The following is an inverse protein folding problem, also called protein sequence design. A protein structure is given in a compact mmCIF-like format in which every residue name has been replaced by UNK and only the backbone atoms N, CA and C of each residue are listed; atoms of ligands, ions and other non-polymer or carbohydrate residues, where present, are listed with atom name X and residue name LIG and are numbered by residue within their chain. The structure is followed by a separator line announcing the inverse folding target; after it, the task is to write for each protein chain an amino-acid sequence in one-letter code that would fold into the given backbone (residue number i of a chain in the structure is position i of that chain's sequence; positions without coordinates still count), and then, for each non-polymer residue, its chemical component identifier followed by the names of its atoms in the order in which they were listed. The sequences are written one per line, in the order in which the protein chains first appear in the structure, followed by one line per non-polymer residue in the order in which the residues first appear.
data_IF_373963508958
#
_entry.id   IF_373963508958
#
_cell.length_a   1.000
_cell.length_b   1.000
_cell.length_c   1.000
_cell.angle_alpha   90.00
_cell.angle_beta   90.00
_cell.angle_gamma   90.00
#
_symmetry.space_group_name_H-M   'P 1'
#
loop_
_entity.id
_entity.type
_entity.pdbx_description
1 polymer ?
#
# COMPACT_ATOMS: atom_id res chain seq x y z
N UNK A 1 18.47 37.96 -18.86
CA UNK A 1 18.52 37.57 -17.20
C UNK A 1 17.14 37.10 -17.34
N UNK A 2 17.16 35.65 -17.14
CA UNK A 2 15.68 34.90 -17.50
C UNK A 2 15.39 34.41 -15.77
N UNK A 3 14.26 34.34 -15.07
CA UNK A 3 14.17 34.08 -13.87
C UNK A 3 12.29 33.05 -14.00
N UNK A 4 12.80 32.43 -15.43
CA UNK A 4 11.21 31.76 -15.29
C UNK A 4 11.30 30.23 -16.01
N UNK A 5 12.44 29.27 -15.09
CA UNK A 5 12.15 27.85 -15.26
C UNK A 5 12.36 27.20 -13.97
N UNK A 6 11.59 27.56 -13.19
CA UNK A 6 11.01 26.95 -11.70
C UNK A 6 9.71 26.23 -11.90
N UNK A 7 9.89 25.55 -13.10
CA UNK A 7 8.50 24.53 -12.59
C UNK A 7 9.76 22.68 -12.21
N UNK A 8 9.68 22.95 -10.71
CA UNK A 8 9.31 22.00 -10.19
C UNK A 8 7.46 21.76 -9.65
N UNK A 9 7.93 20.07 -9.65
CA UNK A 9 6.36 19.76 -9.53
C UNK A 9 5.81 19.38 -10.79
N UNK A 10 6.12 18.12 -11.39
CA UNK A 10 5.87 17.17 -12.24
C UNK A 10 5.83 15.92 -11.55
N UNK A 11 5.86 16.16 -10.27
CA UNK A 11 5.50 14.61 -9.22
C UNK A 11 4.17 13.91 -10.28
N UNK A 12 4.45 13.09 -10.69
CA UNK A 12 3.28 12.01 -11.18
C UNK A 12 2.18 11.45 -9.89
N UNK A 13 1.16 12.60 -10.48
CA UNK A 13 -0.39 13.03 -10.05
C UNK A 13 -1.25 11.20 -9.84
N UNK A 14 -0.02 10.56 -10.17
CA UNK A 14 -0.97 8.88 -10.47
C UNK A 14 -0.64 7.49 -10.03
N UNK A 15 0.78 8.17 -9.24
CA UNK A 15 1.31 7.22 -8.19
C UNK A 15 0.95 6.58 -7.03
N UNK A 16 0.29 7.63 -6.10
CA UNK A 16 -0.66 7.81 -5.17
C UNK A 16 -2.11 6.50 -5.02
N UNK A 17 -2.50 6.82 -6.42
CA UNK A 17 -3.78 6.07 -6.34
C UNK A 17 -3.48 4.64 -7.12
N UNK A 18 -2.74 4.34 -7.57
CA UNK A 18 -2.02 2.92 -7.69
C UNK A 18 -1.74 2.01 -6.96
N UNK A 19 -1.46 2.58 -5.45
CA UNK A 19 -0.51 1.81 -4.76
C UNK A 19 -2.16 1.68 -3.66
N UNK A 20 -2.86 2.72 -3.58
CA UNK A 20 -4.19 2.30 -2.90
C UNK A 20 -4.91 1.03 -3.20
N UNK A 21 -5.16 1.03 -4.75
CA UNK A 21 -5.51 -0.10 -5.56
C UNK A 21 -4.98 -1.05 -5.23
N UNK A 22 -3.22 -1.46 -5.51
CA UNK A 22 -2.71 -2.64 -4.80
C UNK A 22 -3.58 -3.12 -3.73
N UNK A 23 -3.33 -2.31 -2.30
CA UNK A 23 -3.82 -2.76 -1.10
C UNK A 23 -4.64 -3.32 -1.22
N UNK A 24 -5.76 -2.48 -1.82
CA UNK A 24 -6.72 -3.15 -1.78
C UNK A 24 -7.56 -3.94 -2.65
N UNK A 25 -6.70 -4.24 -3.23
CA UNK A 25 -7.11 -5.44 -4.02
C UNK A 25 -6.06 -6.55 -3.57
N UNK A 26 -5.23 -7.08 -2.83
CA UNK A 26 -4.47 -7.49 -1.86
C UNK A 26 -5.16 -7.87 -0.70
N UNK A 27 -6.43 -6.60 -0.23
CA UNK A 27 -7.16 -6.89 1.29
C UNK A 27 -8.45 -8.02 0.63
N UNK A 28 -9.06 -7.35 -0.41
CA UNK A 28 -10.27 -8.45 -1.18
C UNK A 28 -9.89 -9.71 -1.53
N UNK A 29 -8.39 -10.16 -1.80
CA UNK A 29 -7.62 -11.15 -2.25
C UNK A 29 -7.77 -12.01 -1.13
N UNK A 30 -6.85 -10.96 0.06
CA UNK A 30 -6.80 -11.59 1.46
C UNK A 30 -8.39 -12.10 2.04
N UNK A 31 -9.11 -11.74 2.41
CA UNK A 31 -10.77 -11.90 2.32
C UNK A 31 -11.05 -12.91 1.67
N UNK A 32 -11.22 -12.72 0.72
CA UNK A 32 -11.33 -14.59 -0.14
C UNK A 32 -10.61 -15.74 -0.06
N UNK A 33 -9.57 -15.38 0.60
CA UNK A 33 -8.96 -16.38 0.75
C UNK A 33 -8.41 -16.92 2.47
N UNK A 34 -9.16 -16.19 3.29
CA UNK A 34 -8.87 -15.86 4.70
C UNK A 34 -7.61 -15.93 5.22
N UNK A 35 -6.60 -15.84 4.72
CA UNK A 35 -4.94 -16.14 4.85
C UNK A 35 -4.28 -14.51 3.96
N UNK A 36 -3.34 -14.23 4.37
CA UNK A 36 -2.43 -13.04 3.52
C UNK A 36 -0.70 -13.79 4.03
N UNK A 37 -0.16 -13.71 2.67
CA UNK A 37 1.41 -14.24 3.54
C UNK A 37 2.46 -12.97 3.53
N UNK A 38 3.19 -13.39 4.36
CA UNK A 38 3.97 -12.50 4.95
C UNK A 38 4.95 -11.78 3.72
N UNK A 39 4.81 -12.69 2.61
CA UNK A 39 5.47 -11.55 1.27
C UNK A 39 4.49 -10.62 0.65
N UNK A 40 3.24 -10.76 0.93
CA UNK A 40 2.41 -9.85 0.41
C UNK A 40 2.26 -8.41 0.99
N UNK A 41 2.51 -9.16 2.65
CA UNK A 41 2.57 -7.54 3.24
C UNK A 41 4.18 -6.67 3.46
N UNK A 42 4.91 -7.38 3.00
CA UNK A 42 6.29 -6.93 2.75
C UNK A 42 6.44 -5.99 1.02
N UNK A 43 5.46 -6.69 0.20
CA UNK A 43 5.20 -5.53 -0.58
C UNK A 43 3.90 -4.86 -0.64
N UNK A 44 3.51 -4.80 0.55
CA UNK A 44 2.58 -3.76 0.51
C UNK A 44 3.61 -2.55 1.19
N UNK A 45 4.14 -3.07 1.84
CA UNK A 45 5.52 -2.17 2.56
C UNK A 45 6.64 -1.55 1.59
N UNK A 46 6.73 -2.27 0.89
CA UNK A 46 7.32 -2.12 -0.32
C UNK A 46 7.19 -1.02 -1.22
N UNK A 47 5.90 -1.05 -1.78
CA UNK A 47 5.77 -0.33 -2.65
C UNK A 47 5.23 1.19 -1.66
N UNK A 48 4.70 1.11 -0.47
CA UNK A 48 4.37 2.21 0.13
C UNK A 48 5.27 3.18 0.37
N UNK A 49 6.81 1.99 0.30
CA UNK A 49 7.98 3.23 1.18
C UNK A 49 8.35 3.93 -0.57
N UNK A 50 8.37 3.10 -1.74
CA UNK A 50 8.62 3.03 -3.08
C UNK A 50 7.96 4.32 -3.42
N UNK A 51 7.00 4.46 -3.26
CA UNK A 51 5.86 5.83 -3.15
C UNK A 51 6.59 7.06 -3.33
N UNK A 52 7.67 7.19 -2.25
CA UNK A 52 7.89 8.75 -1.30
C UNK A 52 6.72 9.49 -1.11
N UNK A 53 5.55 8.80 -1.54
CA UNK A 53 4.17 9.74 -0.39
C UNK A 53 2.78 8.88 -0.13
N UNK A 54 3.81 8.32 1.11
CA UNK A 54 2.85 7.86 2.51
C UNK A 54 1.77 8.53 2.66
N UNK A 55 0.33 8.08 2.00
CA UNK A 55 -0.96 9.36 2.25
C UNK A 55 -1.28 8.52 3.90
N UNK A 56 -1.87 9.15 4.43
CA UNK A 56 -2.86 8.39 5.52
C UNK A 56 -3.74 7.24 5.18
N UNK A 57 -4.50 7.36 4.11
CA UNK A 57 -5.51 6.27 3.44
C UNK A 57 -4.56 5.28 3.66
N UNK A 58 -3.60 5.16 3.19
CA UNK A 58 -2.54 4.16 2.52
C UNK A 58 -1.87 3.47 3.91
N UNK A 59 -2.63 4.09 5.26
CA UNK A 59 -1.79 3.96 6.13
C UNK A 59 -3.11 3.35 7.03
N UNK A 60 -4.03 3.77 6.32
CA UNK A 60 -5.27 3.45 6.89
C UNK A 60 -5.91 2.32 6.62
N UNK A 61 -5.72 1.69 5.71
CA UNK A 61 -5.92 0.42 4.75
C UNK A 61 -4.68 -1.21 5.12
N UNK A 62 -3.69 -0.14 5.37
CA UNK A 62 -2.45 -1.21 5.83
C UNK A 62 -2.85 -1.21 7.56
N UNK A 63 -3.29 -0.52 8.03
CA UNK A 63 -3.71 -0.65 9.91
C UNK A 63 -4.85 -1.54 9.86
N UNK A 64 -6.04 -1.31 8.39
CA UNK A 64 -7.13 -2.34 9.03
C UNK A 64 -6.81 -3.51 8.44
N UNK A 65 -5.80 -3.92 7.37
CA UNK A 65 -5.46 -5.00 7.28
C UNK A 65 -4.67 -5.61 8.66
N UNK A 66 -3.93 -5.15 9.49
CA UNK A 66 -2.91 -5.65 10.53
C UNK A 66 -4.28 -6.19 11.62
N UNK A 67 -5.23 -5.14 11.49
CA UNK A 67 -6.14 -5.17 12.51
C UNK A 67 -6.85 -6.49 12.25
N UNK A 68 -7.43 -6.96 11.16
CA UNK A 68 -8.41 -7.97 10.71
C UNK A 68 -7.24 -9.42 11.04
N UNK A 69 -5.75 -9.12 10.73
CA UNK A 69 -5.14 -10.24 11.32
C UNK A 69 -4.86 -10.43 12.86
N UNK A 70 -5.00 -9.92 13.72
CA UNK A 70 -4.80 -9.51 14.83
C UNK A 70 -6.35 -9.71 15.52
N UNK A 71 -7.41 -9.79 14.90
CA UNK A 71 -9.03 -10.05 15.22
C UNK A 71 -8.82 -11.90 14.84
N UNK A 72 -8.17 -11.97 13.86
CA UNK A 72 -8.21 -13.60 13.37
C UNK A 72 -8.90 -13.85 12.14
N UNK A 73 -9.11 -12.88 12.05
CA UNK A 73 -9.70 -12.96 10.39
C UNK A 73 -9.03 -13.00 9.22
N UNK A 74 -7.80 -12.69 9.48
CA UNK A 74 -6.88 -13.00 8.62
C UNK A 74 -5.67 -13.82 9.31
N UNK A 75 -5.37 -15.20 8.69
CA UNK A 75 -3.85 -15.66 8.93
C UNK A 75 -3.28 -14.93 8.66
N UNK A 76 -1.68 -14.78 8.86
CA UNK A 76 -1.01 -14.48 8.21
C UNK A 76 0.15 -15.63 8.53
N UNK A 77 0.53 -15.91 6.75
CA UNK A 77 1.23 -17.48 6.75
C UNK A 77 2.45 -16.93 6.02
N UNK A 78 3.88 -17.59 6.60
CA UNK A 78 4.97 -17.48 6.25
C UNK A 78 4.58 -18.98 4.58
N UNK A 79 4.97 -17.93 3.60
CA UNK A 79 5.00 -19.07 2.34
C UNK A 79 6.29 -19.87 2.42
N UNK A 80 5.72 -21.22 2.62
CA UNK A 80 6.46 -22.24 2.22
C UNK A 80 7.18 -22.64 0.96
#
# INVERSE_FOLDING_TARGET
MNIEQLSIRTATRSAPHSICHTVEALMVQAASDGQITHEEETSIKAAMLRSGHITPEMCRLFRQMQERVWDGELTLEERN
#
